data_IF_415285408334
#
_entry.id   IF_415285408334
#
_cell.length_a   1.000
_cell.length_b   1.000
_cell.length_c   1.000
_cell.angle_alpha   90.00
_cell.angle_beta   90.00
_cell.angle_gamma   90.00
#
_symmetry.space_group_name_H-M   'P 1'
#
loop_
_entity.id
_entity.type
_entity.pdbx_description
1 polymer ?
#
# COMPACT_ATOMS: atom_id res chain seq x y z
N UNK A 1 -1.80 36.50 -82.44
CA UNK A 1 -2.02 36.86 -81.16
C UNK A 1 -2.84 35.61 -80.57
N UNK A 2 -1.21 34.53 -79.31
CA UNK A 2 -2.09 33.87 -78.32
C UNK A 2 -1.41 34.30 -77.36
N UNK A 3 -1.88 34.48 -76.44
CA UNK A 3 -0.91 34.93 -75.26
C UNK A 3 -1.59 33.15 -74.19
N UNK A 4 -0.51 32.24 -74.31
CA UNK A 4 -0.13 31.56 -73.04
C UNK A 4 0.00 31.74 -71.79
N UNK A 5 -1.13 31.84 -71.02
CA UNK A 5 -0.79 31.84 -69.86
C UNK A 5 -0.59 30.96 -69.21
N UNK A 6 0.81 30.92 -68.78
CA UNK A 6 1.29 29.72 -67.96
C UNK A 6 0.37 29.76 -66.11
N UNK A 7 -0.42 29.18 -65.91
CA UNK A 7 -0.66 29.12 -64.52
C UNK A 7 -0.23 28.36 -63.48
N UNK A 8 1.25 28.66 -62.58
CA UNK A 8 1.94 28.38 -62.06
C UNK A 8 0.88 27.92 -60.87
N UNK A 9 0.43 26.46 -60.74
CA UNK A 9 -0.24 25.55 -59.72
C UNK A 9 0.83 25.79 -58.20
N UNK A 10 0.74 26.87 -57.71
CA UNK A 10 2.09 26.26 -56.39
C UNK A 10 0.87 25.26 -55.51
N UNK A 11 1.68 24.14 -55.50
CA UNK A 11 1.41 23.14 -54.79
C UNK A 11 1.80 23.39 -53.50
N UNK A 12 1.20 23.90 -52.65
CA UNK A 12 1.56 24.43 -51.17
C UNK A 12 1.48 22.95 -50.92
N UNK A 13 2.24 21.79 -50.51
CA UNK A 13 2.39 21.07 -49.82
C UNK A 13 2.44 21.46 -48.32
N UNK A 14 1.39 21.27 -47.49
CA UNK A 14 1.27 21.46 -46.07
C UNK A 14 1.66 19.75 -45.91
N UNK A 15 2.57 19.53 -45.85
CA UNK A 15 4.21 18.78 -44.99
C UNK A 15 3.01 19.12 -43.20
N UNK A 16 2.42 17.97 -43.29
CA UNK A 16 1.58 18.01 -41.51
C UNK A 16 2.79 17.58 -40.56
N UNK A 17 3.89 18.76 -40.21
CA UNK A 17 5.02 17.67 -39.19
C UNK A 17 3.73 17.23 -38.20
N UNK A 18 3.89 16.11 -37.66
CA UNK A 18 3.66 15.27 -36.49
C UNK A 18 4.69 15.52 -35.35
N UNK A 19 4.24 16.88 -34.98
CA UNK A 19 4.87 17.56 -33.87
C UNK A 19 4.21 16.56 -32.86
N UNK A 20 5.54 15.40 -32.48
CA UNK A 20 4.89 14.78 -31.35
C UNK A 20 5.27 14.89 -29.72
N UNK A 21 4.14 14.95 -29.29
CA UNK A 21 4.55 15.20 -27.97
C UNK A 21 4.85 14.65 -27.19
N UNK A 22 5.51 15.04 -25.96
CA UNK A 22 5.99 14.36 -24.69
C UNK A 22 4.60 14.41 -24.01
N UNK A 23 4.75 13.46 -22.43
CA UNK A 23 3.67 13.26 -21.20
C UNK A 23 3.79 14.53 -21.26
N UNK A 24 5.17 15.46 -20.38
CA UNK A 24 5.28 16.28 -20.38
C UNK A 24 6.71 17.21 -20.59
N UNK A 25 6.71 18.10 -20.46
CA UNK A 25 8.11 18.57 -20.90
C UNK A 25 8.78 18.77 -19.43
N UNK A 26 9.94 18.50 -18.85
CA UNK A 26 10.79 18.94 -17.94
C UNK A 26 11.78 20.27 -18.14
N UNK A 27 11.63 20.40 -16.99
CA UNK A 27 12.67 22.19 -16.96
C UNK A 27 13.28 21.97 -15.42
N UNK A 28 13.03 21.25 -14.73
CA UNK A 28 13.65 20.72 -13.69
C UNK A 28 14.55 19.88 -13.48
N UNK A 29 15.15 19.82 -12.07
CA UNK A 29 16.19 18.53 -11.72
C UNK A 29 15.85 18.07 -10.25
N UNK A 30 15.81 17.15 -10.13
CA UNK A 30 15.42 16.42 -9.00
C UNK A 30 16.86 16.87 -7.66
N UNK A 31 16.71 17.04 -6.33
CA UNK A 31 17.26 18.05 -6.04
C UNK A 31 16.88 17.76 -3.99
N UNK A 32 17.59 18.19 -3.07
CA UNK A 32 17.67 17.68 -1.83
C UNK A 32 16.03 18.67 -1.15
N UNK A 33 15.87 19.88 -1.99
CA UNK A 33 14.96 20.44 -1.60
C UNK A 33 13.19 20.13 -2.25
N UNK A 34 13.40 18.87 -3.21
CA UNK A 34 12.15 18.73 -4.01
C UNK A 34 11.87 17.31 -3.42
N UNK A 35 12.50 17.11 -2.85
CA UNK A 35 12.71 15.47 -2.01
C UNK A 35 11.81 15.86 -0.73
N UNK A 36 12.35 16.70 0.07
CA UNK A 36 11.69 17.79 1.23
C UNK A 36 10.41 18.37 0.74
N UNK A 37 10.13 18.86 -0.78
CA UNK A 37 8.89 19.11 -1.01
C UNK A 37 7.88 18.02 -1.34
N UNK A 38 8.28 16.87 -1.90
CA UNK A 38 7.73 15.48 -2.07
C UNK A 38 7.06 15.02 -0.82
N UNK A 39 7.84 14.92 0.54
CA UNK A 39 7.70 14.68 1.51
C UNK A 39 6.45 15.73 2.27
N UNK A 40 6.53 16.61 2.39
CA UNK A 40 5.42 17.89 2.49
C UNK A 40 4.00 17.51 1.64
N UNK A 41 3.95 17.34 0.42
CA UNK A 41 3.18 17.08 -0.56
C UNK A 41 2.16 15.51 -0.17
N UNK A 42 3.28 14.61 0.22
CA UNK A 42 2.75 13.50 0.59
C UNK A 42 2.25 13.14 1.91
N UNK A 43 2.18 14.73 3.01
CA UNK A 43 1.57 14.61 4.20
C UNK A 43 0.16 15.55 3.66
N UNK A 44 0.31 16.17 2.71
CA UNK A 44 -0.59 17.04 2.50
C UNK A 44 -1.92 16.51 2.33
N UNK A 45 -3.13 17.63 2.34
CA UNK A 45 -4.75 16.46 1.66
C UNK A 45 -4.45 16.72 0.38
N UNK A 46 -3.80 16.70 -0.52
CA UNK A 46 -3.63 16.60 -2.10
C UNK A 46 -3.48 15.29 -2.16
N UNK A 47 -2.97 14.11 -1.12
CA UNK A 47 -2.57 13.00 -0.69
C UNK A 47 -3.69 12.64 -0.43
N UNK A 48 -4.87 12.40 -0.79
CA UNK A 48 -6.04 11.66 -0.19
C UNK A 48 -6.48 10.01 -0.31
N UNK A 49 -7.43 9.52 0.11
CA UNK A 49 -8.24 8.24 -0.04
C UNK A 49 -8.51 8.37 -1.81
N UNK A 50 -9.41 9.33 -2.01
CA UNK A 50 -9.77 9.52 -3.39
C UNK A 50 -9.03 10.06 -4.49
N UNK A 51 -7.94 10.59 -4.46
CA UNK A 51 -7.04 10.98 -5.26
C UNK A 51 -7.48 10.35 -6.53
N UNK A 52 -7.44 9.01 -6.89
CA UNK A 52 -7.90 8.46 -8.01
C UNK A 52 -9.43 7.96 -8.37
N UNK A 53 -10.11 8.11 -7.38
CA UNK A 53 -11.28 7.71 -7.70
C UNK A 53 -12.35 8.65 -7.55
N UNK A 54 -12.30 9.93 -6.89
CA UNK A 54 -12.95 11.10 -7.28
C UNK A 54 -13.21 11.76 -8.84
N UNK A 55 -14.26 11.71 -9.02
CA UNK A 55 -14.46 12.00 -10.55
C UNK A 55 -13.81 13.74 -10.53
N UNK A 56 -13.89 14.47 -9.25
CA UNK A 56 -13.35 15.88 -9.12
C UNK A 56 -12.19 15.74 -9.10
N UNK A 57 -11.47 14.65 -9.03
CA UNK A 57 -9.92 14.73 -8.87
C UNK A 57 -9.12 14.75 -10.43
N UNK A 58 -8.08 15.62 -10.42
CA UNK A 58 -7.27 15.82 -11.48
C UNK A 58 -6.87 14.57 -11.59
N UNK A 59 -6.31 13.70 -11.48
CA UNK A 59 -5.73 12.40 -11.25
C UNK A 59 -7.23 10.89 -11.55
N UNK A 60 -8.40 11.42 -11.18
CA UNK A 60 -9.69 10.40 -11.65
C UNK A 60 -9.03 9.48 -13.00
N UNK A 61 -9.64 8.70 -12.62
CA UNK A 61 -9.11 7.12 -13.78
C UNK A 61 -7.89 6.98 -13.57
N UNK A 62 -6.55 7.06 -12.80
CA UNK A 62 -5.32 6.57 -12.32
C UNK A 62 -5.99 4.77 -12.02
N UNK A 63 -5.33 3.88 -12.17
CA UNK A 63 -5.93 2.49 -11.82
C UNK A 63 -4.59 1.91 -10.88
N UNK A 64 -5.05 1.96 -10.05
CA UNK A 64 -3.42 1.44 -9.20
C UNK A 64 -3.57 0.46 -8.39
N UNK A 65 -2.58 -0.61 -8.01
CA UNK A 65 -2.67 -1.47 -7.22
C UNK A 65 -1.28 -1.06 -6.04
N UNK A 66 -0.99 -1.88 -4.98
CA UNK A 66 0.31 -1.71 -3.92
C UNK A 66 1.28 -0.65 -5.15
N UNK A 67 1.96 -1.81 -5.79
CA UNK A 67 3.16 -0.75 -6.26
C UNK A 67 2.94 0.41 -7.36
N UNK A 68 2.28 0.34 -7.89
CA UNK A 68 1.48 1.05 -8.72
C UNK A 68 1.32 2.54 -8.35
N UNK A 69 0.95 2.35 -7.01
CA UNK A 69 0.37 3.63 -6.31
C UNK A 69 1.50 4.43 -6.16
N UNK A 70 2.84 4.05 -5.60
CA UNK A 70 3.77 4.77 -5.22
C UNK A 70 4.69 5.55 -6.58
N UNK A 71 4.34 4.71 -7.55
CA UNK A 71 4.85 5.18 -9.13
C UNK A 71 3.96 6.34 -9.14
N UNK A 72 2.48 5.89 -9.16
CA UNK A 72 1.53 7.65 -9.19
C UNK A 72 2.18 8.33 -8.89
N UNK A 73 2.21 8.20 -7.73
CA UNK A 73 2.39 9.28 -6.58
C UNK A 73 3.43 10.12 -7.01
N UNK A 74 4.65 9.46 -7.13
CA UNK A 74 5.84 9.94 -7.58
C UNK A 74 6.13 10.88 -9.07
N UNK A 75 5.05 10.15 -9.83
CA UNK A 75 4.59 11.18 -11.00
C UNK A 75 3.82 12.17 -10.98
N UNK A 76 3.10 12.18 -10.30
CA UNK A 76 2.18 12.95 -10.17
C UNK A 76 2.88 14.26 -9.76
N UNK A 77 3.75 14.55 -8.52
CA UNK A 77 4.32 15.16 -7.90
C UNK A 77 5.52 15.33 -9.07
N UNK A 78 6.33 15.02 -9.58
CA UNK A 78 6.94 15.19 -11.02
C UNK A 78 6.61 15.89 -11.87
N UNK A 79 5.00 15.61 -12.68
CA UNK A 79 4.10 16.59 -13.15
C UNK A 79 4.17 17.81 -13.17
N UNK A 80 3.48 17.73 -11.62
CA UNK A 80 3.33 19.01 -10.83
C UNK A 80 4.17 19.88 -11.07
N UNK A 81 5.56 19.54 -10.76
CA UNK A 81 7.15 20.77 -10.37
C UNK A 81 7.94 20.08 -11.83
N UNK A 82 7.28 19.79 -12.75
CA UNK A 82 8.02 19.59 -14.19
C UNK A 82 10.14 19.18 -13.90
N UNK A 83 9.50 18.09 -12.82
CA UNK A 83 10.61 17.18 -12.82
C UNK A 83 10.64 16.32 -13.76
N UNK A 84 11.86 15.66 -14.09
CA UNK A 84 12.03 14.23 -14.87
C UNK A 84 11.63 13.15 -13.75
N UNK A 85 10.87 12.27 -14.96
CA UNK A 85 10.04 11.10 -14.17
C UNK A 85 10.94 9.87 -14.93
N UNK A 86 11.31 8.70 -14.49
CA UNK A 86 11.31 7.42 -15.22
C UNK A 86 11.69 6.59 -14.58
N UNK A 87 11.17 5.30 -14.71
CA UNK A 87 11.66 4.06 -14.03
C UNK A 87 12.29 2.43 -15.22
N UNK A 88 12.74 2.05 -14.57
CA UNK A 88 13.29 0.92 -15.36
C UNK A 88 12.65 0.27 -16.83
N UNK A 89 12.32 -0.09 -17.79
CA UNK A 89 11.43 -0.80 -18.18
C UNK A 89 11.94 -1.90 -17.98
N UNK A 90 10.79 -2.89 -18.07
CA UNK A 90 10.62 -4.30 -17.65
C UNK A 90 11.13 -4.86 -18.54
N UNK A 91 11.13 -4.80 -19.92
CA UNK A 91 11.33 -5.38 -21.66
C UNK A 91 12.87 -5.56 -22.01
N UNK A 92 13.42 -4.99 -21.17
CA UNK A 92 14.94 -5.48 -21.43
C UNK A 92 15.48 -4.64 -22.80
N UNK A 93 15.26 -3.27 -22.68
CA UNK A 93 15.27 -2.45 -23.98
C UNK A 93 16.54 -1.93 -23.61
N UNK A 94 17.21 -1.70 -24.73
CA UNK A 94 18.43 -0.97 -24.62
C UNK A 94 18.28 0.55 -25.00
N UNK A 95 18.93 1.26 -24.60
CA UNK A 95 19.11 2.51 -25.39
C UNK A 95 18.07 3.54 -24.69
N UNK A 96 17.46 4.23 -25.61
CA UNK A 96 16.38 5.33 -25.59
C UNK A 96 15.25 4.83 -25.09
N UNK A 97 14.70 3.41 -25.18
CA UNK A 97 13.67 2.66 -24.56
C UNK A 97 13.76 1.97 -23.43
N UNK A 98 15.05 2.29 -22.65
CA UNK A 98 15.68 1.62 -21.48
C UNK A 98 14.88 1.83 -20.47
N UNK A 99 14.00 3.19 -20.10
CA UNK A 99 13.35 3.32 -19.70
C UNK A 99 11.78 3.62 -20.17
N UNK A 100 10.80 3.73 -19.00
CA UNK A 100 9.10 4.29 -19.30
C UNK A 100 9.31 5.98 -18.46
N UNK A 101 9.24 6.66 -19.26
CA UNK A 101 9.95 8.15 -19.22
C UNK A 101 8.64 9.05 -19.89
N UNK A 102 8.87 10.14 -18.64
CA UNK A 102 8.31 11.12 -19.50
C UNK A 102 8.06 12.04 -20.58
N UNK A 103 9.72 11.86 -21.17
CA UNK A 103 9.76 12.49 -22.48
C UNK A 103 9.52 11.53 -23.47
N UNK A 104 8.52 10.30 -23.73
CA UNK A 104 8.08 9.57 -24.50
C UNK A 104 6.89 10.29 -25.16
N UNK A 105 6.52 9.67 -26.64
CA UNK A 105 5.32 10.21 -27.00
C UNK A 105 4.49 8.69 -27.37
N UNK A 106 4.17 7.88 -26.50
CA UNK A 106 3.75 6.69 -26.82
C UNK A 106 2.53 7.22 -26.53
N UNK A 107 2.11 8.03 -25.74
CA UNK A 107 0.61 9.09 -25.06
C UNK A 107 0.20 10.09 -25.87
N UNK A 108 0.73 9.99 -27.01
CA UNK A 108 0.55 11.71 -27.81
C UNK A 108 -1.04 11.41 -28.78
N UNK A 109 -1.18 10.41 -29.04
CA UNK A 109 -3.14 10.42 -29.11
C UNK A 109 -4.17 10.79 -27.90
N UNK A 110 -3.21 11.23 -26.83
CA UNK A 110 -3.97 12.01 -25.28
C UNK A 110 -4.23 13.24 -25.28
N UNK A 111 -4.84 14.28 -25.78
CA UNK A 111 -5.21 15.32 -26.43
C UNK A 111 -4.69 16.63 -24.97
N UNK A 112 -4.48 15.96 -23.73
CA UNK A 112 -3.75 16.85 -22.79
C UNK A 112 -2.78 16.44 -21.97
N UNK A 113 -1.66 16.90 -21.05
CA UNK A 113 -0.75 16.56 -20.59
C UNK A 113 -0.84 15.51 -19.66
N UNK A 114 -1.99 16.03 -18.83
CA UNK A 114 -2.75 15.20 -17.97
C UNK A 114 -3.17 14.04 -18.46
N UNK A 115 -3.42 13.79 -19.08
CA UNK A 115 -4.28 12.64 -20.16
C UNK A 115 -2.90 11.80 -20.30
N UNK A 116 -2.15 11.83 -20.62
CA UNK A 116 -0.94 11.23 -20.98
C UNK A 116 -0.38 10.62 -19.87
N UNK A 117 -0.24 11.14 -18.60
CA UNK A 117 0.48 11.46 -17.72
C UNK A 117 -0.58 10.00 -16.87
N UNK A 118 -1.74 9.92 -16.85
CA UNK A 118 -2.75 9.26 -16.34
C UNK A 118 -2.53 7.68 -17.60
N UNK A 119 -2.77 8.30 -18.92
CA UNK A 119 -2.47 6.87 -19.42
C UNK A 119 -1.19 6.21 -19.48
N UNK A 120 0.35 7.08 -18.99
CA UNK A 120 1.31 6.90 -18.88
C UNK A 120 1.85 5.91 -17.23
N UNK A 121 0.69 6.45 -16.53
CA UNK A 121 0.84 5.65 -14.91
C UNK A 121 -0.26 4.38 -15.52
N UNK A 122 -0.74 4.22 -15.95
CA UNK A 122 -1.34 2.91 -16.20
C UNK A 122 -0.78 1.95 -16.36
N UNK A 123 0.03 2.77 -17.70
CA UNK A 123 0.93 1.69 -18.60
C UNK A 123 2.01 0.69 -18.05
N UNK A 124 2.55 1.71 -16.76
CA UNK A 124 3.20 1.48 -15.73
C UNK A 124 2.81 0.67 -15.16
N UNK A 125 1.54 0.47 -14.55
CA UNK A 125 1.05 -0.32 -13.62
C UNK A 125 0.41 -1.56 -14.39
N UNK A 126 0.27 -1.65 -15.45
CA UNK A 126 0.18 -3.00 -16.36
C UNK A 126 1.66 -3.39 -16.52
N UNK A 127 2.51 -3.05 -16.96
CA UNK A 127 4.33 -3.42 -17.17
C UNK A 127 4.89 -3.44 -15.99
N UNK A 128 4.61 -3.33 -14.77
CA UNK A 128 5.64 -3.38 -13.59
C UNK A 128 5.01 -3.64 -12.52
N UNK A 129 5.92 -4.50 -11.44
CA UNK A 129 4.76 -4.41 -9.86
C UNK A 129 5.82 -4.19 -8.39
N UNK A 130 6.04 -5.05 -7.68
CA UNK A 130 6.45 -4.54 -6.52
C UNK A 130 8.46 -5.03 -6.84
N UNK A 131 8.22 -5.97 -7.15
CA UNK A 131 9.80 -6.54 -8.06
C UNK A 131 10.59 -5.37 -8.58
N UNK A 132 10.41 -4.96 -9.66
CA UNK A 132 11.00 -3.85 -10.57
C UNK A 132 11.12 -2.70 -8.93
N UNK A 133 10.13 -1.91 -8.46
CA UNK A 133 9.93 -1.17 -7.62
C UNK A 133 11.47 -1.46 -6.55
N UNK A 134 11.27 -2.32 -6.30
CA UNK A 134 12.74 -2.81 -5.09
C UNK A 134 14.00 -3.29 -5.73
N UNK A 135 13.88 -3.58 -7.05
CA UNK A 135 15.42 -4.05 -7.27
C UNK A 135 15.83 -2.95 -8.48
N UNK A 136 15.07 -1.85 -9.15
CA UNK A 136 15.86 -1.08 -10.04
C UNK A 136 15.56 0.26 -9.76
N UNK A 137 14.16 0.61 -9.18
CA UNK A 137 13.77 1.76 -9.10
C UNK A 137 13.69 2.68 -7.86
N UNK A 138 13.96 1.89 -7.02
CA UNK A 138 14.27 2.38 -5.36
C UNK A 138 15.92 1.96 -4.77
N UNK A 139 15.85 2.95 -3.79
CA UNK A 139 17.12 2.01 -3.28
C UNK A 139 17.01 1.72 -1.37
N UNK A 140 17.33 1.19 -0.88
CA UNK A 140 17.18 0.98 0.96
C UNK A 140 17.90 2.55 1.56
N UNK A 141 17.68 2.56 2.36
CA UNK A 141 18.40 3.56 3.65
C UNK A 141 17.88 3.20 4.42
N UNK A 142 18.77 4.24 5.81
CA UNK A 142 18.65 4.23 6.74
C UNK A 142 17.79 4.41 7.88
N UNK A 143 17.46 3.70 8.55
CA UNK A 143 16.35 3.67 9.80
C UNK A 143 16.04 4.98 9.80
N UNK A 144 17.13 5.77 9.95
CA UNK A 144 16.77 7.58 10.47
C UNK A 144 16.67 8.70 9.63
N UNK A 145 16.71 7.89 8.67
CA UNK A 145 16.17 8.64 6.78
C UNK A 145 14.77 8.23 6.63
N UNK A 146 14.23 7.48 7.11
CA UNK A 146 12.73 7.38 6.60
C UNK A 146 11.69 8.76 6.78
N UNK A 147 10.92 8.71 6.31
CA UNK A 147 10.28 10.10 5.68
C UNK A 147 9.22 10.24 4.89
N UNK A 148 8.11 10.59 5.09
CA UNK A 148 6.66 10.51 4.37
C UNK A 148 7.47 10.41 2.68
N UNK A 149 6.88 9.73 1.55
CA UNK A 149 6.91 9.69 0.66
C UNK A 149 8.13 8.40 0.31
N UNK A 150 8.64 7.70 1.42
CA UNK A 150 9.78 6.66 1.25
C UNK A 150 8.51 5.84 1.27
N UNK A 151 9.07 4.44 0.99
CA UNK A 151 7.81 3.33 0.87
C UNK A 151 8.19 1.73 1.48
N UNK A 152 7.54 1.34 1.93
CA UNK A 152 7.72 0.32 2.96
C UNK A 152 7.33 -1.51 1.93
N UNK A 153 8.13 -1.92 1.64
CA UNK A 153 7.92 -3.47 1.27
C UNK A 153 8.34 -4.55 1.69
N UNK A 154 7.42 -5.68 1.53
CA UNK A 154 7.44 -6.87 2.17
C UNK A 154 7.29 -7.99 0.87
N UNK A 155 7.70 -9.45 1.03
CA UNK A 155 7.83 -10.51 -0.03
C UNK A 155 8.08 -11.64 1.03
N UNK A 156 6.72 -11.74 1.16
CA UNK A 156 6.53 -13.36 2.24
C UNK A 156 6.24 -14.78 0.81
N UNK A 157 7.12 -15.81 1.62
CA UNK A 157 6.73 -16.94 0.97
C UNK A 157 5.24 -17.57 1.29
N UNK A 158 4.50 -17.73 0.17
CA UNK A 158 3.46 -18.25 0.41
C UNK A 158 3.53 -19.92 0.17
N UNK A 159 2.34 -20.58 0.52
CA UNK A 159 2.29 -21.94 0.18
C UNK A 159 2.75 -22.16 -1.54
N UNK A 160 3.43 -23.80 -1.71
CA UNK A 160 3.47 -23.88 -3.06
C UNK A 160 4.73 -23.36 -4.32
N UNK A 161 5.72 -22.46 -3.73
CA UNK A 161 6.52 -21.54 -4.13
C UNK A 161 6.37 -20.20 -4.64
N UNK A 162 4.95 -19.97 -3.86
CA UNK A 162 4.32 -18.88 -4.98
C UNK A 162 4.55 -17.70 -3.29
N UNK A 163 4.31 -16.54 -4.50
CA UNK A 163 5.38 -15.32 -3.26
C UNK A 163 3.88 -14.06 -2.85
N UNK A 164 3.58 -13.59 -1.50
CA UNK A 164 2.57 -12.51 -1.70
C UNK A 164 3.72 -11.62 -1.55
N UNK A 165 3.16 -10.05 -2.24
CA UNK A 165 4.20 -8.64 -1.88
C UNK A 165 3.47 -7.61 -1.99
N UNK A 166 3.22 -6.37 -1.24
CA UNK A 166 2.98 -5.58 -0.70
C UNK A 166 4.03 -4.53 -0.68
N UNK A 167 3.67 -3.27 -1.00
CA UNK A 167 4.06 -2.44 -1.11
C UNK A 167 3.20 -1.09 -0.13
N UNK A 168 3.75 -0.38 1.12
CA UNK A 168 2.58 0.96 1.84
C UNK A 168 3.89 2.10 1.19
N UNK A 169 2.96 3.36 0.65
CA UNK A 169 3.18 4.09 1.02
C UNK A 169 3.31 5.02 1.84
N UNK A 170 4.65 5.62 2.78
CA UNK A 170 4.38 6.51 3.94
C UNK A 170 4.07 8.08 3.77
N UNK A 171 2.54 8.14 4.43
CA UNK A 171 1.89 9.32 4.21
C UNK A 171 2.03 10.26 5.55
N UNK A 172 2.85 9.83 6.49
CA UNK A 172 3.15 10.40 7.78
C UNK A 172 4.21 9.09 8.98
N UNK A 173 4.35 9.91 9.88
CA UNK A 173 4.89 9.18 10.89
C UNK A 173 4.44 10.15 12.22
N UNK A 174 4.40 9.51 12.97
CA UNK A 174 3.31 9.57 14.19
C UNK A 174 4.65 10.11 15.28
N UNK A 175 4.12 10.91 16.23
CA UNK A 175 5.11 11.35 17.22
C UNK A 175 5.57 10.33 18.29
N UNK A 176 4.93 8.81 18.18
CA UNK A 176 5.33 7.80 18.92
C UNK A 176 5.86 6.64 17.89
N UNK A 177 6.66 7.02 16.99
CA UNK A 177 7.22 6.64 15.76
C UNK A 177 6.34 5.37 15.25
N UNK A 178 5.31 5.37 15.09
CA UNK A 178 4.14 4.79 14.34
C UNK A 178 3.37 5.14 13.16
N UNK A 179 3.42 4.90 11.89
CA UNK A 179 2.90 5.38 10.57
C UNK A 179 1.73 5.46 10.07
N UNK A 180 1.50 6.64 9.08
CA UNK A 180 0.24 7.02 8.50
C UNK A 180 0.56 6.68 7.15
N UNK A 181 -0.05 5.41 6.36
CA UNK A 181 0.39 4.54 5.72
C UNK A 181 -0.73 5.14 4.56
N UNK A 182 -0.45 5.51 3.33
CA UNK A 182 -1.47 5.18 1.90
C UNK A 182 -1.07 3.91 1.03
N UNK A 183 -1.79 3.26 0.55
CA UNK A 183 -2.09 2.21 -0.28
C UNK A 183 -3.12 1.69 -1.59
N UNK A 184 -3.17 0.90 -2.41
CA UNK A 184 -3.82 0.27 -3.08
C UNK A 184 -3.96 -1.07 -3.13
N UNK A 185 -4.85 -1.90 -3.38
CA UNK A 185 -5.04 -3.51 -3.37
C UNK A 185 -5.41 -3.87 -4.87
N UNK A 186 -5.22 -5.08 -5.21
CA UNK A 186 -5.48 -5.35 -6.77
C UNK A 186 -6.99 -5.53 -7.03
N UNK A 187 -7.55 -5.72 -5.63
CA UNK A 187 -9.43 -5.65 -5.76
C UNK A 187 -9.47 -4.41 -6.05
N UNK A 188 -9.14 -3.18 -5.23
CA UNK A 188 -9.24 -1.74 -5.31
C UNK A 188 -8.91 -1.44 -6.75
N UNK A 189 -8.06 -1.85 -7.46
CA UNK A 189 -7.75 -1.44 -8.82
C UNK A 189 -8.68 -1.75 -9.68
N UNK A 190 -8.99 -3.46 -9.69
CA UNK A 190 -10.07 -3.82 -10.42
C UNK A 190 -11.71 -3.43 -10.54
N UNK A 191 -12.06 -2.99 -9.09
CA UNK A 191 -13.32 -2.06 -9.29
C UNK A 191 -13.00 -0.46 -9.21
N UNK A 192 -11.75 0.42 -8.99
CA UNK A 192 -11.56 1.78 -9.13
C UNK A 192 -12.29 1.97 -7.85
N UNK A 193 -11.69 1.32 -6.89
CA UNK A 193 -11.82 1.85 -5.56
C UNK A 193 -11.13 3.02 -4.91
N UNK A 194 -11.27 3.40 -4.14
CA UNK A 194 -10.75 4.31 -3.42
C UNK A 194 -9.33 3.50 -2.22
N UNK A 195 -8.27 4.68 -2.54
CA UNK A 195 -6.64 4.00 -1.75
C UNK A 195 -7.40 3.63 -0.13
N UNK A 196 -6.59 2.70 0.31
CA UNK A 196 -6.64 2.67 2.07
C UNK A 196 -5.59 3.21 2.50
N UNK A 197 -6.19 3.66 3.80
CA UNK A 197 -5.28 4.67 4.74
C UNK A 197 -5.36 4.23 5.99
N UNK A 198 -4.51 3.87 6.68
CA UNK A 198 -3.93 3.47 8.16
C UNK A 198 -2.65 3.97 9.29
N UNK A 199 -3.72 5.16 9.68
CA UNK A 199 -2.97 6.33 10.40
C UNK A 199 -2.06 5.64 11.77
N UNK A 200 -2.11 4.28 12.17
CA UNK A 200 -1.17 3.63 12.92
C UNK A 200 -0.27 2.14 12.65
N UNK A 201 -0.34 2.50 11.30
CA UNK A 201 0.03 0.68 11.01
C UNK A 201 1.63 0.85 11.53
N UNK A 202 2.03 -0.24 12.14
CA UNK A 202 2.89 -0.49 12.76
C UNK A 202 3.48 -1.79 11.92
N UNK A 203 4.50 -1.93 10.82
CA UNK A 203 4.64 -3.21 10.14
C UNK A 203 5.42 -4.52 10.58
N UNK A 204 4.81 -5.79 10.05
CA UNK A 204 5.16 -7.13 10.73
C UNK A 204 6.47 -8.11 10.17
N UNK A 205 6.54 -7.23 8.59
CA UNK A 205 7.35 -8.48 8.27
C UNK A 205 8.91 -8.11 8.15
N UNK A 206 9.45 -8.63 8.86
CA UNK A 206 11.21 -8.19 8.45
C UNK A 206 11.64 -7.43 7.03
N UNK A 207 12.19 -6.65 7.44
CA UNK A 207 12.81 -6.37 5.92
C UNK A 207 13.91 -7.62 5.15
N UNK A 208 14.07 -7.75 4.45
CA UNK A 208 15.11 -8.77 3.62
C UNK A 208 15.36 -7.90 2.08
N UNK A 209 16.77 -8.15 2.25
CA UNK A 209 17.39 -7.40 0.67
C UNK A 209 16.59 -8.00 -0.30
N UNK A 210 15.93 -7.59 -1.09
CA UNK A 210 15.87 -6.06 -1.38
C UNK A 210 14.76 -5.52 -0.95
N UNK A 211 13.39 -6.34 0.02
CA UNK A 211 12.42 -5.81 0.53
C UNK A 211 12.55 -5.05 2.02
N UNK A 212 12.12 -4.01 1.88
CA UNK A 212 12.21 -3.23 3.46
C UNK A 212 11.71 -1.83 3.02
N UNK A 213 12.15 -0.46 4.28
CA UNK A 213 12.31 0.94 3.68
C UNK A 213 13.12 0.92 2.37
N UNK A 214 12.43 2.20 1.76
CA UNK A 214 13.33 2.36 0.75
C UNK A 214 12.76 3.68 0.40
N UNK A 215 13.26 4.44 -0.82
CA UNK A 215 13.23 5.59 -1.62
C UNK A 215 13.48 5.79 -2.73
N UNK A 216 12.80 6.50 -3.82
CA UNK A 216 12.71 6.34 -5.37
C UNK A 216 14.39 7.16 -5.47
N UNK A 217 15.06 6.53 -6.90
CA UNK A 217 16.15 6.74 -7.15
C UNK A 217 15.67 7.86 -8.63
N UNK A 218 16.42 9.24 -8.63
CA UNK A 218 16.51 10.13 -9.26
C UNK A 218 16.56 9.46 -11.12
N UNK A 219 15.98 9.68 -11.67
CA UNK A 219 16.35 9.18 -13.01
C UNK A 219 17.43 9.54 -13.36
N UNK A 220 18.41 10.04 -13.36
CA UNK A 220 19.97 10.07 -13.19
C UNK A 220 20.94 8.96 -12.22
N UNK A 221 19.83 8.36 -11.62
CA UNK A 221 20.64 7.50 -10.47
C UNK A 221 19.98 6.21 -10.56
N UNK A 222 19.11 5.74 -11.49
CA UNK A 222 18.91 4.51 -12.33
C UNK A 222 20.11 3.91 -12.70
N UNK A 223 19.71 2.43 -11.87
CA UNK A 223 20.76 1.84 -12.63
C UNK A 223 22.30 1.85 -12.12
N UNK A 224 22.30 2.66 -11.41
CA UNK A 224 23.77 3.33 -10.54
C UNK A 224 24.22 2.69 -9.15
N UNK A 225 25.11 2.25 -8.88
CA UNK A 225 25.29 1.60 -7.63
C UNK A 225 24.52 2.66 -6.34
N UNK A 226 24.60 1.66 -5.14
CA UNK A 226 24.28 2.72 -3.96
C UNK A 226 25.06 3.70 -3.25
N UNK A 227 26.00 3.64 -3.62
CA UNK A 227 27.41 4.69 -3.76
C UNK A 227 27.10 5.92 -4.53
N UNK A 228 26.91 6.06 -5.18
CA UNK A 228 26.38 6.65 -6.59
C UNK A 228 24.94 8.37 -6.07
N UNK A 229 24.18 7.42 -5.11
CA UNK A 229 22.53 8.27 -4.53
C UNK A 229 23.46 9.23 -3.83
N UNK A 230 22.63 10.59 -3.18
CA UNK A 230 23.35 11.53 -2.34
C UNK A 230 23.17 11.39 -0.72
N UNK A 231 24.23 11.32 -0.15
CA UNK A 231 24.42 10.72 1.04
C UNK A 231 23.39 11.57 2.03
N UNK A 232 22.85 12.63 1.66
CA UNK A 232 21.47 13.28 2.53
C UNK A 232 20.25 12.45 2.34
N UNK A 233 19.92 11.53 1.25
CA UNK A 233 18.83 10.98 1.24
C UNK A 233 18.89 9.93 2.21
N UNK A 234 20.19 9.27 2.40
CA UNK A 234 20.39 8.00 3.75
C UNK A 234 20.62 6.99 2.77
N UNK A 235 21.38 6.94 1.98
CA UNK A 235 21.44 5.67 1.00
C UNK A 235 22.13 4.61 2.17
N UNK A 236 21.50 3.38 2.62
CA UNK A 236 21.64 2.16 3.56
C UNK A 236 21.23 1.18 3.68
N UNK A 237 22.38 -0.43 3.83
CA UNK A 237 21.67 -1.36 3.99
C UNK A 237 21.87 -2.02 5.23
N UNK A 238 21.80 -1.00 6.13
CA UNK A 238 21.93 -1.09 7.87
C UNK A 238 20.80 -2.03 8.25
N UNK A 239 19.39 -1.79 7.57
CA UNK A 239 17.93 -2.38 8.00
C UNK A 239 18.14 -4.00 8.17
N UNK A 240 19.04 -4.57 6.99
CA UNK A 240 18.78 -5.67 6.66
C UNK A 240 19.69 -6.90 8.08
N UNK A 241 20.78 -6.01 8.28
CA UNK A 241 21.91 -6.32 9.66
C UNK A 241 21.09 -6.06 10.53
N UNK A 242 20.59 -5.47 10.72
CA UNK A 242 19.44 -5.00 12.51
C UNK A 242 18.55 -5.80 12.34
N UNK A 243 17.82 -6.32 11.29
CA UNK A 243 16.58 -7.30 11.37
C UNK A 243 17.26 -8.71 11.45
N UNK A 244 17.79 -8.97 10.84
CA UNK A 244 18.80 -10.05 11.30
C UNK A 244 19.13 -10.02 12.78
N UNK A 245 19.57 -9.29 13.68
CA UNK A 245 20.12 -9.53 15.02
C UNK A 245 19.02 -9.08 15.67
N UNK A 246 18.49 -8.14 15.40
CA UNK A 246 17.16 -8.03 16.68
C UNK A 246 15.90 -8.73 16.51
N UNK A 247 15.81 -9.65 15.13
CA UNK A 247 14.55 -10.51 14.79
C UNK A 247 13.59 -9.34 14.83
N UNK A 248 12.47 -10.17 14.65
CA UNK A 248 10.99 -9.15 13.95
C UNK A 248 10.41 -8.02 14.97
N UNK A 249 10.36 -8.75 16.37
CA UNK A 249 10.11 -7.62 17.80
C UNK A 249 10.81 -6.12 17.67
N UNK A 250 11.99 -7.02 17.52
CA UNK A 250 12.94 -5.88 17.93
C UNK A 250 13.25 -5.34 17.04
N UNK A 251 13.55 -5.59 15.95
CA UNK A 251 13.76 -4.36 14.46
C UNK A 251 12.36 -3.45 14.67
N UNK A 252 11.15 -3.69 14.83
CA UNK A 252 10.35 -2.87 14.71
C UNK A 252 10.50 -1.97 15.70
N UNK A 253 10.46 -2.68 17.04
CA UNK A 253 10.66 -2.00 18.60
C UNK A 253 12.05 -0.56 18.21
N UNK A 254 12.63 -1.22 17.71
CA UNK A 254 14.23 -0.26 17.12
C UNK A 254 13.91 0.75 16.61
N UNK A 255 13.47 0.42 15.34
CA UNK A 255 12.57 1.34 14.30
C UNK A 255 11.32 2.32 14.66
N UNK A 256 10.59 2.01 15.71
CA UNK A 256 9.88 3.01 16.45
C UNK A 256 10.40 3.90 17.02
N UNK A 257 11.43 3.42 18.45
CA UNK A 257 11.92 4.19 18.82
C UNK A 257 13.18 4.93 18.43
N UNK A 258 13.38 5.03 17.13
CA UNK A 258 14.26 5.93 16.36
C UNK A 258 13.64 6.93 15.90
N UNK A 259 12.44 6.67 15.13
CA UNK A 259 12.00 7.67 14.60
C UNK A 259 10.33 8.31 15.42
N UNK A 260 10.28 8.23 16.99
CA UNK A 260 9.71 8.58 17.84
C UNK A 260 9.98 10.10 18.17
N UNK A 261 9.20 10.96 18.25
CA UNK A 261 9.23 12.53 19.28
C UNK A 261 9.05 12.24 20.35
N UNK A 262 8.33 11.21 20.60
CA UNK A 262 7.78 10.92 21.86
C UNK A 262 7.72 9.85 22.33
N UNK A 263 7.79 9.54 24.01
CA UNK A 263 7.57 8.26 24.46
C UNK A 263 6.20 8.04 24.05
N UNK A 264 5.42 6.72 23.87
CA UNK A 264 3.97 6.39 24.10
C UNK A 264 4.05 5.71 25.79
N UNK A 265 3.26 5.82 26.54
CA UNK A 265 2.68 5.13 27.55
C UNK A 265 1.74 3.72 27.21
N UNK A 266 1.96 2.96 28.31
CA UNK A 266 1.33 2.09 28.14
C UNK A 266 -0.30 2.07 27.84
N UNK A 267 -0.35 3.30 28.79
CA UNK A 267 -2.17 3.73 28.55
C UNK A 267 -2.38 4.16 27.53
N UNK A 268 -1.67 4.84 26.60
CA UNK A 268 -1.90 5.48 25.17
C UNK A 268 -1.49 4.15 23.89
N UNK A 269 -0.62 3.07 24.78
CA UNK A 269 -0.19 1.92 23.90
C UNK A 269 -1.91 1.29 23.50
N UNK A 270 -2.26 1.36 24.86
CA UNK A 270 -3.45 -0.06 24.74
C UNK A 270 -4.75 0.77 23.71
N UNK A 271 -5.07 2.09 24.27
CA UNK A 271 -5.87 2.88 23.66
C UNK A 271 -5.64 2.70 21.94
N UNK A 272 -4.40 3.12 21.28
CA UNK A 272 -4.06 3.00 19.63
C UNK A 272 -4.24 1.81 19.56
N UNK A 273 -3.70 0.48 20.32
CA UNK A 273 -4.02 -1.04 19.60
C UNK A 273 -5.26 -1.08 19.37
N UNK A 274 -6.02 -1.21 20.65
CA UNK A 274 -7.66 -1.51 20.57
C UNK A 274 -8.49 -0.74 19.34
N UNK A 275 -7.85 0.96 19.01
CA UNK A 275 -8.47 1.71 17.96
C UNK A 275 -8.00 0.54 16.43
N UNK A 276 -7.00 0.81 16.29
CA UNK A 276 -5.91 -0.45 15.44
C UNK A 276 -6.25 -1.69 15.36
N UNK A 277 -6.70 -2.84 16.24
CA UNK A 277 -7.22 -3.78 15.73
C UNK A 277 -8.66 -3.80 15.77
N UNK A 278 -9.78 -2.49 16.14
CA UNK A 278 -11.44 -2.36 15.23
C UNK A 278 -11.15 -2.20 13.96
N UNK A 279 -10.37 -1.54 13.67
CA UNK A 279 -10.21 -0.66 12.66
C UNK A 279 -10.12 -1.91 11.37
N UNK A 280 -8.82 -2.50 11.59
CA UNK A 280 -8.53 -3.81 11.05
C UNK A 280 -9.97 -5.06 10.83
N UNK A 281 -10.59 -5.22 12.17
CA UNK A 281 -11.27 -6.35 12.15
C UNK A 281 -12.54 -5.57 11.19
N UNK A 282 -12.91 -4.43 11.46
CA UNK A 282 -13.91 -3.66 10.27
C UNK A 282 -13.72 -4.44 9.27
N UNK A 283 -12.17 -3.92 8.64
CA UNK A 283 -12.31 -3.58 7.25
C UNK A 283 -11.71 -4.95 6.62
N UNK A 284 -11.80 -6.56 7.59
CA UNK A 284 -11.91 -7.49 6.98
C UNK A 284 -13.19 -7.76 5.83
N UNK A 285 -14.72 -7.10 6.98
CA UNK A 285 -16.07 -7.04 6.05
C UNK A 285 -15.53 -6.96 4.98
N UNK A 286 -15.07 -5.90 4.43
CA UNK A 286 -14.45 -4.93 3.07
C UNK A 286 -13.76 -6.80 2.20
N UNK A 287 -13.19 -6.81 2.48
CA UNK A 287 -12.28 -7.56 2.00
C UNK A 287 -12.93 -9.49 2.04
N UNK A 288 -13.86 -9.84 2.60
CA UNK A 288 -14.44 -11.04 2.78
C UNK A 288 -15.29 -10.56 1.47
N UNK A 289 -16.69 -9.53 1.41
CA UNK A 289 -17.43 -9.18 0.96
C UNK A 289 -17.20 -9.22 -0.27
N UNK A 290 -15.72 -8.41 -0.72
CA UNK A 290 -14.87 -8.11 -2.09
C UNK A 290 -15.21 -9.56 -3.14
N UNK A 291 -14.56 -10.74 -2.17
CA UNK A 291 -14.41 -11.78 -2.61
C UNK A 291 -15.90 -12.63 -2.88
N UNK A 292 -16.85 -12.54 -2.03
CA UNK A 292 -18.19 -13.16 -2.05
C UNK A 292 -19.04 -12.48 -3.37
N UNK A 293 -18.61 -11.13 -3.47
CA UNK A 293 -19.22 -10.75 -4.87
C UNK A 293 -18.60 -11.01 -6.05
N UNK A 294 -17.22 -11.07 -5.81
CA UNK A 294 -16.59 -11.66 -7.12
C UNK A 294 -16.89 -13.12 -7.42
N UNK A 295 -17.00 -14.63 -6.44
CA UNK A 295 -17.80 -15.34 -6.78
C UNK A 295 -18.96 -15.68 -7.19
N UNK A 296 -19.84 -13.97 -6.95
CA UNK A 296 -21.04 -14.45 -7.27
C UNK A 296 -21.12 -13.50 -9.03
N UNK A 297 -20.20 -13.06 -9.14
CA UNK A 297 -20.29 -12.41 -10.44
C UNK A 297 -19.82 -13.11 -11.43
N UNK A 298 -18.98 -14.31 -10.69
CA UNK A 298 -18.54 -15.59 -11.83
C UNK A 298 -19.52 -16.90 -11.92
N UNK A 299 -20.46 -16.75 -11.78
CA UNK A 299 -21.20 -17.69 -11.23
C UNK A 299 -20.51 -18.68 -10.54
N UNK A 300 -20.33 -18.43 -9.23
CA UNK A 300 -19.13 -19.35 -7.70
C UNK A 300 -17.94 -20.35 -8.88
N UNK A 301 -17.61 -19.94 -9.99
CA UNK A 301 -16.34 -20.38 -10.67
C UNK A 301 -15.16 -20.46 -9.44
N UNK A 302 -14.55 -21.62 -9.79
CA UNK A 302 -12.78 -21.71 -8.73
C UNK A 302 -12.29 -20.26 -8.90
N UNK A 303 -11.92 -19.63 -8.56
CA UNK A 303 -10.75 -18.18 -8.81
C UNK A 303 -9.34 -18.90 -9.45
N UNK A 304 -8.98 -18.09 -10.28
CA UNK A 304 -7.71 -17.78 -11.16
C UNK A 304 -6.53 -17.79 -9.88
N UNK A 305 -5.35 -17.97 -10.22
CA UNK A 305 -4.24 -17.11 -9.36
C UNK A 305 -4.53 -15.82 -8.80
N UNK A 306 -4.87 -15.37 -9.68
CA UNK A 306 -5.15 -13.71 -9.96
C UNK A 306 -6.00 -13.32 -9.00
N UNK A 307 -7.13 -13.86 -9.39
CA UNK A 307 -8.53 -13.40 -8.67
C UNK A 307 -7.96 -14.17 -7.04
N UNK A 308 -7.05 -15.68 -6.85
CA UNK A 308 -7.21 -15.86 -5.87
C UNK A 308 -6.42 -14.94 -4.91
N UNK A 309 -5.46 -14.31 -5.15
CA UNK A 309 -4.57 -13.65 -5.08
C UNK A 309 -4.60 -11.99 -4.69
N UNK A 310 -6.04 -11.20 -5.44
CA UNK A 310 -6.88 -10.26 -5.04
C UNK A 310 -8.14 -10.45 -4.06
N UNK A 311 -8.51 -11.65 -3.77
CA UNK A 311 -9.35 -11.83 -2.94
C UNK A 311 -9.53 -12.55 -1.80
N UNK A 312 -8.07 -13.29 -2.00
CA UNK A 312 -7.98 -13.80 -0.42
C UNK A 312 -7.22 -13.21 0.92
N UNK A 313 -7.56 -13.72 2.00
CA UNK A 313 -6.78 -13.13 3.51
C UNK A 313 -6.04 -13.50 4.04
N UNK A 314 -4.92 -14.22 3.72
CA UNK A 314 -4.42 -14.91 4.36
C UNK A 314 -3.00 -13.79 5.41
N UNK A 315 -3.01 -12.64 4.77
CA UNK A 315 -2.00 -12.09 5.13
C UNK A 315 -2.54 -11.21 6.10
N UNK A 316 -3.39 -10.64 5.88
CA UNK A 316 -4.41 -9.92 6.47
C UNK A 316 -5.01 -10.47 7.69
N UNK A 317 -5.57 -11.67 7.56
CA UNK A 317 -6.07 -12.49 9.20
C UNK A 317 -4.89 -12.63 9.51
N UNK A 318 -3.39 -13.23 9.31
CA UNK A 318 -2.17 -12.88 10.56
C UNK A 318 -2.08 -11.72 10.50
N UNK A 319 -1.88 -10.73 10.26
CA UNK A 319 -1.91 -9.45 10.96
C UNK A 319 -2.51 -9.05 11.58
N UNK A 320 -4.22 -9.71 11.53
CA UNK A 320 -5.41 -9.12 12.41
C UNK A 320 -5.16 -10.16 14.35
N UNK A 321 -4.04 -11.41 13.48
CA UNK A 321 -3.97 -12.13 15.01
C UNK A 321 -2.91 -11.52 15.59
N UNK A 322 -2.03 -10.65 14.74
CA UNK A 322 -1.04 -10.21 15.37
C UNK A 322 -1.14 -8.66 15.80
N UNK A 323 -2.34 -7.76 15.77
CA UNK A 323 -2.94 -6.85 16.11
C UNK A 323 -3.43 -7.11 17.68
N UNK A 324 -4.04 -8.40 17.64
CA UNK A 324 -5.09 -8.92 19.04
C UNK A 324 -3.64 -9.30 19.92
N UNK A 325 -2.71 -10.27 19.79
CA UNK A 325 -1.28 -10.18 20.38
C UNK A 325 -0.61 -8.94 21.33
N UNK A 326 -0.58 -8.10 19.95
CA UNK A 326 -0.23 -6.38 20.51
C UNK A 326 -1.22 -5.53 21.66
N UNK A 327 -2.20 -6.15 21.39
CA UNK A 327 -3.26 -5.62 22.22
C UNK A 327 -3.22 -6.39 23.97
N UNK A 328 -2.87 -7.69 23.73
CA UNK A 328 -2.14 -8.31 24.83
C UNK A 328 -1.37 -8.38 25.54
N UNK A 329 0.19 -7.57 24.45
CA UNK A 329 1.12 -7.21 25.22
C UNK A 329 1.01 -5.78 25.98
N UNK A 330 0.05 -4.80 25.20
CA UNK A 330 0.01 -3.79 25.84
C UNK A 330 -0.82 -3.94 27.35
N UNK A 331 -2.21 -4.42 27.23
CA UNK A 331 -2.72 -4.60 28.53
C UNK A 331 -1.73 -5.31 29.39
N UNK A 332 -1.02 -6.45 29.42
CA UNK A 332 0.46 -7.16 29.95
C UNK A 332 1.01 -5.92 30.56
N UNK A 333 1.45 -4.96 29.96
CA UNK A 333 2.96 -4.03 30.16
C UNK A 333 1.84 -3.05 31.12
N UNK A 334 0.70 -2.49 31.07
CA UNK A 334 0.33 -1.99 31.62
C UNK A 334 -0.18 -2.42 33.10
N UNK A 335 -0.80 -3.43 33.58
CA UNK A 335 -0.81 -4.45 34.22
C UNK A 335 0.14 -4.54 35.67
N UNK A 336 1.75 -4.51 34.78
CA UNK A 336 2.70 -4.62 35.27
C UNK A 336 3.27 -3.28 35.98
N UNK A 337 2.70 -2.49 35.58
CA UNK A 337 3.45 -1.20 36.13
C UNK A 337 2.25 -0.33 36.64
N UNK A 338 1.37 -1.50 37.39
CA UNK A 338 0.13 -1.07 38.64
C UNK A 338 -0.95 -0.13 37.86
N UNK A 339 -0.64 0.48 36.29
CA UNK A 339 -1.74 1.13 35.66
C UNK A 339 -3.03 1.07 35.03
N UNK A 340 -3.54 -0.36 35.92
CA UNK A 340 -4.99 -0.44 35.68
C UNK A 340 -6.07 0.57 36.51
N UNK A 341 -5.81 0.67 37.26
CA UNK A 341 -6.46 2.06 38.04
C UNK A 341 -6.79 3.30 37.55
N UNK A 342 -5.33 3.71 37.34
CA UNK A 342 -5.15 5.23 36.45
C UNK A 342 -5.50 5.59 34.69
N UNK A 343 -5.55 3.83 33.87
CA UNK A 343 -5.94 4.19 32.61
C UNK A 343 -7.42 4.21 32.42
N UNK A 344 -8.21 4.60 31.54
CA UNK A 344 -9.99 4.26 31.01
C UNK A 344 -10.31 2.76 31.22
N UNK A 345 -11.11 2.96 32.59
CA UNK A 345 -11.47 1.40 32.95
C UNK A 345 -12.45 0.84 31.76
N UNK A 346 -12.75 1.15 31.00
CA UNK A 346 -13.39 0.58 29.82
C UNK A 346 -12.65 0.01 28.84
N UNK A 347 -11.30 0.19 28.85
CA UNK A 347 -9.97 -0.54 27.81
C UNK A 347 -9.64 -1.38 28.52
N UNK A 348 -9.56 -1.17 29.78
CA UNK A 348 -9.27 -2.71 30.76
C UNK A 348 -10.03 -3.55 30.53
N UNK A 349 -11.29 -3.50 31.04
CA UNK A 349 -12.37 -4.46 31.12
C UNK A 349 -12.61 -4.99 29.70
N UNK A 350 -12.54 -4.44 28.39
CA UNK A 350 -12.56 -4.70 27.15
C UNK A 350 -11.69 -5.53 26.91
N UNK A 351 -10.53 -5.75 27.42
CA UNK A 351 -9.24 -6.38 27.13
C UNK A 351 -9.04 -7.53 28.24
N UNK A 352 -10.04 -7.26 28.92
CA UNK A 352 -10.34 -8.70 30.24
C UNK A 352 -11.33 -9.37 29.82
N UNK A 353 -12.44 -8.67 29.28
CA UNK A 353 -13.36 -10.06 28.09
C UNK A 353 -13.11 -10.36 27.05
N UNK A 354 -11.88 -9.78 26.24
CA UNK A 354 -11.75 -10.10 25.29
C UNK A 354 -10.29 -11.45 25.45
N UNK A 355 -9.62 -11.39 26.55
CA UNK A 355 -8.54 -12.52 27.33
C UNK A 355 -9.12 -13.28 27.76
N UNK A 356 -9.68 -12.77 28.96
CA UNK A 356 -9.69 -13.56 30.08
C UNK A 356 -11.30 -14.29 30.27
N UNK A 357 -11.92 -14.25 29.54
CA UNK A 357 -13.29 -14.13 29.39
C UNK A 357 -13.76 -13.83 30.21
N UNK A 358 -13.93 -13.00 30.90
CA UNK A 358 -14.70 -12.33 32.22
C UNK A 358 -16.01 -12.37 31.73
N UNK A 359 -16.80 -12.36 32.19
CA UNK A 359 -18.38 -12.42 32.23
C UNK A 359 -18.90 -11.05 32.67
N UNK A 360 -19.24 -10.42 32.18
CA UNK A 360 -19.93 -9.15 32.32
C UNK A 360 -21.15 -8.51 31.23
N UNK A 361 -21.88 -8.00 31.45
CA UNK A 361 -22.69 -7.23 30.33
C UNK A 361 -21.86 -7.12 29.18
N UNK A 362 -22.39 -8.24 28.06
CA UNK A 362 -21.72 -7.68 26.68
C UNK A 362 -21.65 -6.77 25.68
N UNK A 363 -22.89 -5.45 26.47
CA UNK A 363 -23.19 -4.79 25.41
C UNK A 363 -22.02 -3.61 25.35
N UNK A 364 -21.21 -3.39 25.84
CA UNK A 364 -20.37 -2.13 25.55
C UNK A 364 -19.40 -2.55 24.61
N UNK A 365 -18.93 -3.67 24.84
CA UNK A 365 -17.59 -4.01 24.09
C UNK A 365 -17.98 -4.32 22.40
N UNK A 366 -19.41 -4.93 22.09
CA UNK A 366 -20.37 -4.75 20.66
C UNK A 366 -20.03 -3.03 20.26
N UNK A 367 -20.23 -2.62 21.05
CA UNK A 367 -21.41 -1.03 20.70
C UNK A 367 -19.55 -0.62 20.15
N UNK A 368 -18.33 -0.52 21.11
CA UNK A 368 -17.16 -0.11 21.12
C UNK A 368 -16.49 -0.24 19.74
N UNK A 369 -17.22 -2.10 19.10
CA UNK A 369 -16.33 -2.25 17.86
C UNK A 369 -17.11 -3.16 17.16
N UNK A 370 -18.32 -2.70 16.46
CA UNK A 370 -19.35 -3.79 15.65
C UNK A 370 -18.61 -4.10 14.46
N UNK A 371 -18.85 -5.54 14.69
CA UNK A 371 -18.41 -6.38 13.24
C UNK A 371 -19.76 -7.18 13.23
N UNK A 372 -20.20 -6.53 11.99
CA UNK A 372 -21.82 -6.98 11.23
C UNK A 372 -21.16 -7.28 9.82
N UNK A 373 -21.17 -8.67 9.59
CA UNK A 373 -20.16 -9.24 8.57
C UNK A 373 -21.29 -9.53 7.52
N UNK A 374 -22.72 -9.70 8.16
CA UNK A 374 -23.85 -10.09 7.52
C UNK A 374 -24.89 -9.36 8.16
N UNK A 375 -26.25 -9.40 7.17
CA UNK A 375 -27.46 -8.77 7.98
C UNK A 375 -27.77 -9.40 9.30
N UNK A 376 -28.17 -8.93 9.95
CA UNK A 376 -28.44 -9.69 11.86
C UNK A 376 -27.56 -10.33 11.98
N UNK A 377 -26.45 -10.66 11.67
CA UNK A 377 -25.39 -11.13 11.89
C UNK A 377 -23.97 -10.26 12.54
N UNK A 378 -23.55 -10.46 13.71
CA UNK A 378 -22.71 -9.85 14.31
C UNK A 378 -21.85 -10.29 15.53
N UNK A 379 -20.68 -9.97 15.56
CA UNK A 379 -19.30 -10.40 16.53
C UNK A 379 -18.75 -9.58 17.13
N UNK A 380 -18.37 -9.84 18.50
CA UNK A 380 -17.75 -9.04 19.60
C UNK A 380 -16.17 -9.59 18.48
N UNK A 381 -15.19 -8.69 19.59
CA UNK A 381 -14.24 -8.79 19.39
C UNK A 381 -13.59 -9.77 20.48
N UNK A 382 -14.02 -10.52 21.30
CA UNK A 382 -14.27 -11.65 21.95
C UNK A 382 -14.10 -12.83 20.91
N UNK A 383 -15.28 -13.14 20.44
CA UNK A 383 -15.77 -14.02 19.59
C UNK A 383 -14.88 -14.20 18.39
N UNK A 384 -14.37 -13.03 17.51
CA UNK A 384 -13.42 -12.86 16.90
C UNK A 384 -12.31 -13.41 16.91
N UNK A 385 -11.30 -12.98 18.32
CA UNK A 385 -10.34 -13.73 19.02
C UNK A 385 -10.41 -15.56 19.56
N UNK A 386 -11.43 -15.63 19.66
CA UNK A 386 -11.82 -17.14 19.81
C UNK A 386 -11.60 -17.82 18.46
N UNK A 387 -11.87 -17.13 17.57
CA UNK A 387 -12.35 -18.00 16.09
C UNK A 387 -10.62 -17.49 15.12
N UNK A 388 -9.95 -17.02 15.38
CA UNK A 388 -8.60 -16.63 15.31
C UNK A 388 -7.55 -17.48 15.68
N UNK A 389 -7.32 -17.43 17.20
CA UNK A 389 -6.92 -18.41 17.97
C UNK A 389 -6.91 -19.69 17.79
N UNK A 390 -8.22 -20.27 17.75
CA UNK A 390 -8.59 -21.41 17.17
C UNK A 390 -8.32 -21.68 16.08
N UNK A 391 -8.07 -20.98 14.78
CA UNK A 391 -7.33 -21.47 13.78
C UNK A 391 -8.63 -21.76 13.23
N UNK A 392 -9.73 -21.26 13.26
CA UNK A 392 -11.07 -21.69 12.45
C UNK A 392 -11.33 -20.40 11.60
N UNK A 393 -10.53 -19.69 11.18
CA UNK A 393 -10.84 -18.49 10.24
C UNK A 393 -10.12 -19.17 8.67
N UNK A 394 -11.51 -19.28 8.12
CA UNK A 394 -10.21 -19.10 6.33
C UNK A 394 -10.24 -18.15 5.40
N UNK A 395 -9.04 -17.96 4.76
CA UNK A 395 -8.73 -16.98 4.02
C UNK A 395 -9.04 -17.23 2.97
N UNK A 396 -9.55 -18.46 2.06
CA UNK A 396 -9.82 -18.95 0.73
C UNK A 396 -11.05 -18.57 0.82
N UNK A 397 -10.62 -17.92 -0.42
CA UNK A 397 -11.95 -16.73 -1.51
C UNK A 397 -12.67 -17.28 -2.17
N UNK A 398 -12.85 -18.76 -2.39
CA UNK A 398 -13.95 -19.66 -2.79
C UNK A 398 -15.04 -19.76 -1.39
N UNK A 399 -14.48 -19.80 -0.52
CA UNK A 399 -15.39 -20.10 0.95
C UNK A 399 -16.69 -19.32 1.03
N UNK A 400 -17.55 -20.19 1.99
CA UNK A 400 -18.84 -19.52 1.97
C UNK A 400 -18.58 -18.21 2.87
N UNK A 401 -19.13 -17.38 3.11
CA UNK A 401 -19.10 -16.38 4.02
C UNK A 401 -18.72 -16.92 5.60
N UNK A 402 -19.88 -18.44 6.12
CA UNK A 402 -19.71 -18.66 7.23
C UNK A 402 -18.19 -19.34 7.72
N UNK A 403 -18.04 -20.01 6.67
CA UNK A 403 -16.38 -20.70 6.64
C UNK A 403 -15.48 -19.17 6.88
N UNK A 404 -15.55 -18.13 6.21
CA UNK A 404 -14.82 -17.46 5.87
C UNK A 404 -14.62 -16.32 8.07
N UNK A 405 -15.40 -16.74 8.39
CA UNK A 405 -15.73 -15.69 9.21
C UNK A 405 -15.87 -16.86 10.67
N UNK A 406 -15.38 -18.16 10.46
CA UNK A 406 -15.51 -19.28 11.65
C UNK A 406 -16.41 -19.42 12.15
N UNK A 407 -17.54 -19.49 11.56
CA UNK A 407 -18.93 -19.83 11.97
C UNK A 407 -18.79 -21.57 12.37
N UNK A 408 -18.59 -22.11 11.06
CA UNK A 408 -18.43 -23.84 10.77
C UNK A 408 -16.97 -23.59 10.09
N UNK A 409 -16.91 -24.94 10.36
CA UNK A 409 -15.25 -25.37 9.30
C UNK A 409 -15.77 -26.44 8.41
N UNK A 410 -17.33 -27.02 8.10
CA UNK A 410 -18.11 -27.53 7.82
C UNK A 410 -18.05 -27.56 6.17
N UNK A 411 -18.36 -27.92 4.98
CA UNK A 411 -19.05 -27.46 3.38
C UNK A 411 -17.38 -26.33 2.68
N UNK A 412 -16.05 -26.46 3.59
CA UNK A 412 -15.17 -26.13 2.62
C UNK A 412 -14.98 -26.26 1.10
N UNK A 413 -15.35 -25.31 0.40
CA UNK A 413 -14.51 -25.48 -0.88
C UNK A 413 -13.56 -26.49 -1.66
N UNK A 414 -13.91 -27.13 -2.57
CA UNK A 414 -12.96 -28.10 -3.00
C UNK A 414 -12.15 -26.98 -4.23
N UNK A 415 -12.33 -26.26 -4.53
CA UNK A 415 -11.36 -24.90 -5.25
C UNK A 415 -10.12 -25.27 -4.84
N UNK A 416 -9.08 -25.09 -5.56
CA UNK A 416 -7.62 -25.25 -5.77
C UNK A 416 -7.03 -24.09 -4.65
N UNK A 417 -6.57 -24.61 -3.60
CA UNK A 417 -5.39 -23.05 -3.22
C UNK A 417 -4.54 -22.77 -3.70
N UNK A 418 -3.98 -21.43 -3.74
CA UNK A 418 -2.75 -21.05 -4.47
C UNK A 418 -1.77 -21.06 -3.90
N UNK A 419 -2.09 -20.90 -2.12
CA UNK A 419 -1.20 -20.37 -1.02
C UNK A 419 -1.75 -20.79 0.26
#
# INVERSE_FOLDING_TARGET
>A
MRLTVKFCFLFLFFISFNIKAAVWEDNQVWSLQYEEDFSNWMQSNAVNENIFSDSKSPYFGVSTDCADTAYALRAIFAFEHNLPFAIYSPSGSRGANKTINNRQNSWDNNSTSRQRLIAMINEIGDSVGTENLAYFDTFPIAIKSITPGSVFMYKIKARFGNFIRHTYNIKGINDVGTFDVIYSTQANKARGLPLIRRKDKEFEYMPTDPWGFRKFRWPELLGKDLSSVPLELGPSTEQFGLAQSLGQDGFFKYVKKTLANTNETSSQRLTRSFKTLCTEAQARIDYVNQGLAHLKETNNKCMSYEEFDAYSTPARDQTLKELFEKLQSAYSDLASEGGLNTTTPQLVEFSEIIFKNKIVSNTDLFSACPIQYRPEMSIDLRVLWKRISNGVLSSHPNDSVEVRWGETTRNTTKCKRWY
#
